data_IF_830577452919
#
_entry.id   IF_830577452919
#
_cell.length_a   1.000
_cell.length_b   1.000
_cell.length_c   1.000
_cell.angle_alpha   90.00
_cell.angle_beta   90.00
_cell.angle_gamma   90.00
#
_symmetry.space_group_name_H-M   'P 1'
#
loop_
_entity.id
_entity.type
_entity.pdbx_description
1 polymer ?
#
# COMPACT_ATOMS: atom_id res chain seq x y z
N UNK A 1 4.18 -44.57 -37.38
CA UNK A 1 4.07 -42.83 -37.74
C UNK A 1 5.40 -43.17 -38.56
N UNK A 2 5.49 -42.40 -39.61
CA UNK A 2 7.06 -41.90 -39.83
C UNK A 2 7.49 -41.20 -39.30
N UNK A 3 8.81 -41.48 -39.12
CA UNK A 3 10.20 -39.89 -38.17
C UNK A 3 9.85 -38.29 -38.83
N UNK A 4 9.31 -38.39 -39.50
CA UNK A 4 8.94 -36.70 -39.99
C UNK A 4 7.56 -36.83 -39.38
N UNK A 5 6.92 -37.42 -39.04
CA UNK A 5 5.48 -37.29 -38.63
C UNK A 5 5.59 -36.91 -37.44
N UNK A 6 6.41 -37.64 -36.31
CA UNK A 6 6.70 -37.31 -34.85
C UNK A 6 7.60 -36.85 -35.02
N UNK A 7 8.67 -35.94 -35.69
CA UNK A 7 9.23 -34.62 -35.16
C UNK A 7 8.34 -33.47 -36.04
N UNK A 8 7.60 -33.11 -36.64
CA UNK A 8 6.34 -32.08 -37.01
C UNK A 8 5.92 -32.41 -35.65
N UNK A 9 5.06 -33.29 -35.29
CA UNK A 9 3.95 -32.93 -34.25
C UNK A 9 4.66 -32.49 -33.07
N UNK A 10 6.16 -32.97 -32.74
CA UNK A 10 6.88 -32.44 -31.54
C UNK A 10 7.10 -30.89 -31.71
N UNK A 11 7.10 -30.56 -33.24
CA UNK A 11 7.63 -29.32 -32.62
C UNK A 11 6.26 -28.16 -33.02
N UNK A 12 5.16 -29.27 -33.63
CA UNK A 12 3.85 -28.21 -32.78
C UNK A 12 3.25 -27.92 -31.60
N UNK A 13 3.63 -29.09 -30.74
CA UNK A 13 3.47 -28.94 -29.30
C UNK A 13 3.93 -27.84 -28.45
N UNK A 14 5.94 -27.63 -29.08
CA UNK A 14 6.21 -27.25 -28.93
C UNK A 14 5.96 -25.54 -28.96
N UNK A 15 5.65 -25.49 -30.05
CA UNK A 15 4.96 -24.09 -30.83
C UNK A 15 4.02 -23.79 -29.85
N UNK A 16 2.86 -24.51 -29.60
CA UNK A 16 1.73 -24.15 -28.93
C UNK A 16 2.39 -24.13 -27.21
N UNK A 17 3.11 -24.71 -26.61
CA UNK A 17 3.68 -24.26 -24.97
C UNK A 17 4.19 -22.88 -25.04
N UNK A 18 5.07 -22.52 -26.42
CA UNK A 18 5.31 -21.36 -26.00
C UNK A 18 4.53 -19.83 -26.76
N UNK A 19 3.17 -20.31 -27.43
CA UNK A 19 2.29 -19.70 -27.86
C UNK A 19 1.67 -19.08 -25.80
N UNK A 20 0.94 -20.11 -25.27
CA UNK A 20 0.59 -19.98 -24.22
C UNK A 20 1.72 -19.42 -22.86
N UNK A 21 2.88 -19.15 -22.97
CA UNK A 21 3.81 -19.29 -22.02
C UNK A 21 3.94 -17.45 -22.37
N UNK A 22 3.93 -17.14 -23.88
CA UNK A 22 4.04 -15.54 -23.88
C UNK A 22 2.69 -14.96 -24.07
N UNK A 23 1.17 -15.64 -23.96
CA UNK A 23 0.14 -15.49 -23.77
C UNK A 23 -0.11 -14.90 -21.72
N UNK A 24 0.19 -15.87 -21.59
CA UNK A 24 0.53 -15.23 -19.66
C UNK A 24 1.16 -14.23 -19.83
N UNK A 25 2.27 -13.85 -20.17
CA UNK A 25 3.86 -13.46 -19.40
C UNK A 25 2.63 -11.58 -20.21
N UNK A 26 2.40 -11.50 -21.40
CA UNK A 26 1.71 -10.67 -22.07
C UNK A 26 0.38 -10.00 -20.77
N UNK A 27 -0.42 -11.07 -20.54
CA UNK A 27 -1.49 -10.70 -19.32
C UNK A 27 -0.63 -10.03 -18.04
N UNK A 28 0.06 -10.82 -17.50
CA UNK A 28 0.66 -10.36 -16.47
C UNK A 28 1.74 -9.21 -17.03
N UNK A 29 2.46 -8.93 -17.94
CA UNK A 29 2.86 -7.52 -18.44
C UNK A 29 1.83 -6.21 -18.62
N UNK A 30 0.31 -6.44 -18.50
CA UNK A 30 -0.47 -5.96 -18.74
C UNK A 30 -1.11 -5.08 -17.47
N UNK A 31 -1.35 -6.67 -16.74
CA UNK A 31 -1.39 -5.87 -15.46
C UNK A 31 -0.18 -4.67 -14.73
N UNK A 32 0.85 -5.54 -14.75
CA UNK A 32 1.60 -4.69 -14.34
C UNK A 32 1.71 -3.46 -14.55
N UNK A 33 1.40 -3.06 -15.79
CA UNK A 33 1.42 -1.57 -16.86
C UNK A 33 0.44 -0.75 -16.00
N UNK A 34 -0.70 -1.55 -15.76
CA UNK A 34 -2.05 -0.33 -15.57
C UNK A 34 -1.85 -0.43 -13.67
N UNK A 35 -1.22 -1.25 -13.35
CA UNK A 35 -0.67 -1.05 -11.65
C UNK A 35 0.04 0.20 -11.55
N UNK A 36 0.86 0.15 -12.11
CA UNK A 36 1.90 1.04 -12.24
C UNK A 36 1.87 2.54 -12.69
N UNK A 37 0.79 2.67 -13.90
CA UNK A 37 0.15 4.11 -14.00
C UNK A 37 -0.55 4.35 -13.08
N UNK A 38 -1.60 3.43 -12.60
CA UNK A 38 -2.84 3.91 -11.51
C UNK A 38 -1.46 4.43 -10.12
N UNK A 39 -0.85 3.97 -9.78
CA UNK A 39 0.16 3.89 -8.31
C UNK A 39 0.91 5.19 -8.82
N UNK A 40 1.22 5.58 -9.90
CA UNK A 40 1.95 6.84 -10.07
C UNK A 40 0.77 8.04 -9.65
N UNK A 41 -0.47 7.75 -10.24
CA UNK A 41 -1.68 8.75 -10.18
C UNK A 41 -1.76 8.76 -8.48
N UNK A 42 -1.77 7.75 -7.72
CA UNK A 42 -1.79 7.52 -6.41
C UNK A 42 -1.19 8.07 -5.63
N UNK A 43 0.30 8.36 -6.04
CA UNK A 43 1.24 8.96 -5.79
C UNK A 43 0.97 10.66 -5.18
N UNK A 44 0.05 11.32 -6.63
CA UNK A 44 -0.57 12.77 -6.54
C UNK A 44 -1.22 12.97 -5.50
N UNK A 45 -2.24 12.01 -5.05
CA UNK A 45 -3.33 12.02 -4.17
C UNK A 45 -2.89 12.92 -2.94
N UNK A 46 -3.29 14.29 -2.59
CA UNK A 46 -3.07 14.55 -1.22
C UNK A 46 -4.17 14.81 0.09
N UNK A 47 -5.52 14.32 -0.48
CA UNK A 47 -6.53 14.39 0.39
C UNK A 47 -7.04 12.77 0.30
N UNK A 48 -6.92 12.17 1.22
CA UNK A 48 -7.23 10.32 2.00
C UNK A 48 -7.19 10.16 2.99
N UNK A 49 -8.14 9.14 3.53
CA UNK A 49 -7.62 8.28 4.53
C UNK A 49 -7.35 6.70 4.40
N UNK A 50 -6.63 6.19 5.17
CA UNK A 50 -6.17 5.14 4.82
C UNK A 50 -6.23 4.48 6.45
N UNK A 51 -6.57 2.83 6.78
CA UNK A 51 -6.86 2.27 7.71
C UNK A 51 -6.17 1.31 7.51
N UNK A 52 -4.93 0.48 8.07
CA UNK A 52 -4.87 -0.89 8.12
C UNK A 52 -4.95 -1.73 9.70
N UNK A 53 -5.37 -3.26 9.66
CA UNK A 53 -5.08 -3.59 10.80
C UNK A 53 -4.06 -4.76 10.86
N UNK A 54 -2.73 -4.39 10.89
CA UNK A 54 -1.36 -5.34 10.93
C UNK A 54 -1.35 -6.21 11.67
N UNK A 55 -2.22 -6.45 12.68
CA UNK A 55 -2.07 -7.16 14.01
C UNK A 55 -3.64 -7.15 14.67
N UNK A 56 -3.72 -8.69 15.45
CA UNK A 56 -4.80 -8.16 16.23
C UNK A 56 -5.21 -7.29 17.72
N UNK A 57 -6.03 -6.70 17.06
CA UNK A 57 -6.39 -5.37 18.42
C UNK A 57 -5.17 -4.55 18.30
N UNK A 58 -4.87 -4.57 16.94
CA UNK A 58 -3.89 -3.11 16.10
C UNK A 58 -4.61 -2.40 15.12
N UNK A 59 -4.76 -0.89 14.91
CA UNK A 59 -5.88 -0.23 13.92
C UNK A 59 -4.70 0.91 13.63
N UNK A 60 -4.05 1.03 12.33
CA UNK A 60 -3.30 1.95 12.06
C UNK A 60 -4.28 3.08 11.09
N UNK A 61 -4.42 4.07 11.44
CA UNK A 61 -5.09 5.78 10.58
C UNK A 61 -4.15 6.25 10.22
N UNK A 62 -4.80 6.84 8.75
CA UNK A 62 -3.63 8.13 8.26
C UNK A 62 -4.73 8.82 7.56
N UNK A 63 -5.03 10.23 8.14
CA UNK A 63 -5.97 11.00 7.10
C UNK A 63 -4.51 11.86 6.98
N UNK A 64 -4.82 11.94 5.41
CA UNK A 64 -4.43 13.23 5.17
C UNK A 64 -5.08 14.33 4.21
N UNK A 65 -4.35 15.84 4.64
CA UNK A 65 -5.38 16.92 3.46
C UNK A 65 -4.26 17.78 3.19
N UNK A 66 -3.97 17.58 2.24
CA UNK A 66 -2.86 19.05 1.75
C UNK A 66 -0.94 18.25 2.17
N UNK A 67 -0.71 19.10 3.15
CA UNK A 67 0.06 19.38 4.29
C UNK A 67 -0.49 18.80 5.63
N UNK A 68 -1.47 19.07 6.16
CA UNK A 68 -1.86 18.78 6.93
C UNK A 68 -2.06 17.06 7.15
N UNK A 69 -2.45 16.31 8.48
CA UNK A 69 -2.45 14.71 8.62
C UNK A 69 -2.37 14.51 10.20
N UNK A 70 -2.84 13.35 10.59
CA UNK A 70 -2.79 12.48 11.43
C UNK A 70 -2.43 10.93 10.60
N UNK A 71 -1.47 10.75 11.37
CA UNK A 71 -0.99 9.19 11.90
C UNK A 71 -1.19 8.94 12.92
N UNK A 72 -2.34 8.11 13.05
CA UNK A 72 -2.68 7.29 14.28
C UNK A 72 -2.66 5.82 14.88
N UNK A 73 -2.33 5.31 15.59
CA UNK A 73 -1.95 3.90 16.22
C UNK A 73 -2.43 3.72 17.45
N UNK A 74 -3.83 2.39 17.15
CA UNK A 74 -4.61 2.31 18.39
C UNK A 74 -4.20 0.80 18.82
N UNK A 75 -3.63 0.27 19.87
CA UNK A 75 -3.32 -1.09 20.47
C UNK A 75 -3.99 -1.11 22.11
N UNK A 76 -5.42 -1.93 21.92
CA UNK A 76 -5.80 -1.43 23.05
C UNK A 76 -6.28 -0.51 23.85
N UNK A 77 -5.77 0.11 25.06
CA UNK A 77 -6.17 1.02 25.41
C UNK A 77 -5.00 2.18 25.28
N UNK A 78 -4.30 2.09 24.23
CA UNK A 78 -3.27 2.87 23.73
C UNK A 78 -3.07 3.22 22.74
N UNK A 79 -3.29 4.95 22.77
CA UNK A 79 -3.27 5.29 21.46
C UNK A 79 -2.27 6.49 21.36
N UNK A 80 -1.49 6.39 20.16
CA UNK A 80 -0.23 7.14 19.85
C UNK A 80 -0.70 7.81 18.34
N UNK A 81 -0.22 9.26 18.48
CA UNK A 81 -0.52 9.89 17.35
C UNK A 81 0.63 10.74 16.92
N UNK A 82 0.62 11.07 15.69
CA UNK A 82 1.36 11.97 14.98
C UNK A 82 0.52 12.49 14.36
N UNK A 83 0.89 14.42 14.54
CA UNK A 83 -0.23 15.32 14.16
C UNK A 83 0.86 15.99 13.63
N UNK A 84 0.89 16.47 11.97
CA UNK A 84 1.67 16.95 11.03
C UNK A 84 0.56 18.28 10.92
N UNK A 85 1.17 19.58 11.39
CA UNK A 85 0.77 21.03 11.40
C UNK A 85 1.48 21.58 10.38
N UNK A 86 0.68 22.93 10.46
CA UNK A 86 1.55 23.75 9.35
C UNK A 86 2.74 24.16 10.06
N UNK A 87 3.00 24.57 11.28
CA UNK A 87 4.18 24.84 12.09
C UNK A 87 5.27 23.61 12.59
N UNK A 88 4.44 23.19 13.34
CA UNK A 88 5.04 22.37 13.95
C UNK A 88 4.34 20.91 13.83
N UNK A 89 4.85 19.71 14.70
CA UNK A 89 4.60 18.33 14.37
C UNK A 89 4.44 18.26 15.87
N UNK A 90 3.61 17.38 16.41
CA UNK A 90 3.45 16.74 17.31
C UNK A 90 3.18 15.05 17.63
N UNK A 91 3.61 15.02 19.07
CA UNK A 91 4.03 13.45 19.06
C UNK A 91 2.94 13.41 20.29
N UNK A 92 1.93 12.72 20.27
CA UNK A 92 1.31 12.80 21.29
C UNK A 92 0.10 11.10 21.76
N UNK A 93 0.75 10.85 23.09
CA UNK A 93 0.79 9.60 23.81
C UNK A 93 -0.52 10.03 24.78
N UNK A 94 -1.63 8.60 24.26
CA UNK A 94 -2.81 8.57 25.24
C UNK A 94 -2.95 7.23 25.79
N UNK A 95 -2.64 7.02 27.29
CA UNK A 95 -3.11 5.72 27.35
C UNK A 95 -3.30 5.63 29.04
N UNK A 96 -3.31 4.85 29.57
CA UNK A 96 -4.12 4.92 31.16
C UNK A 96 -3.20 5.73 31.99
N UNK A 97 -1.80 5.34 31.99
CA UNK A 97 -0.99 6.28 32.88
C UNK A 97 -0.37 7.16 32.59
N UNK A 98 -0.60 7.44 31.11
CA UNK A 98 0.14 8.99 30.55
C UNK A 98 -0.33 9.73 29.53
N UNK A 99 -0.86 10.82 29.52
CA UNK A 99 -1.06 11.85 28.38
C UNK A 99 -0.03 12.66 27.93
N UNK A 100 0.57 12.23 27.33
CA UNK A 100 1.59 13.75 27.01
C UNK A 100 1.70 13.96 25.59
N UNK A 101 1.77 15.30 25.01
CA UNK A 101 2.23 15.25 24.23
C UNK A 101 3.34 16.50 23.74
N UNK A 102 4.18 16.10 23.02
CA UNK A 102 5.61 16.66 22.35
C UNK A 102 5.12 17.20 21.43
N UNK A 103 5.57 18.72 21.10
CA UNK A 103 5.81 20.02 20.22
C UNK A 103 7.21 19.53 19.60
N UNK A 104 7.40 19.46 18.85
CA UNK A 104 8.68 19.75 17.96
C UNK A 104 9.29 20.12 16.46
N UNK A 105 9.98 21.13 16.41
CA UNK A 105 9.99 21.39 14.88
C UNK A 105 10.23 20.27 13.80
N UNK A 106 9.50 21.26 12.90
CA UNK A 106 9.23 20.38 11.21
C UNK A 106 10.37 19.74 10.76
N UNK A 107 11.42 19.36 11.52
CA UNK A 107 12.11 18.25 11.27
C UNK A 107 12.40 17.09 10.54
N UNK A 108 12.90 16.30 8.95
CA UNK A 108 12.94 14.99 8.66
C UNK A 108 11.45 15.10 7.80
N UNK A 109 10.87 13.56 7.38
CA UNK A 109 9.68 13.69 7.07
C UNK A 109 8.33 13.90 7.27
N UNK A 110 7.55 15.09 6.50
CA UNK A 110 6.47 15.58 6.78
C UNK A 110 5.34 14.44 6.43
N UNK A 111 4.07 14.78 6.40
CA UNK A 111 3.10 14.07 5.70
C UNK A 111 3.17 14.03 4.36
N UNK A 112 3.75 14.39 3.83
CA UNK A 112 4.02 14.70 1.97
C UNK A 112 4.82 13.10 1.71
N UNK A 113 5.47 13.06 2.55
CA UNK A 113 6.24 11.34 2.53
C UNK A 113 5.25 10.31 2.97
N UNK A 114 4.27 10.32 3.63
CA UNK A 114 2.76 9.33 3.17
C UNK A 114 1.95 9.92 1.88
N UNK A 115 1.76 8.54 1.67
CA UNK A 115 1.09 8.72 0.21
C UNK A 115 -0.13 7.51 0.08
N UNK A 116 -0.87 7.71 -0.79
CA UNK A 116 -2.01 6.68 -1.16
C UNK A 116 -1.78 5.60 -1.20
N UNK A 117 -0.29 5.49 -2.00
CA UNK A 117 0.07 3.96 -2.57
C UNK A 117 1.30 3.67 -2.06
N UNK A 118 0.90 2.57 -0.86
CA UNK A 118 2.12 1.83 -0.47
C UNK A 118 3.07 1.40 -1.33
N UNK A 119 3.05 1.85 -2.83
CA UNK A 119 3.76 1.05 -3.56
C UNK A 119 5.15 0.17 -3.67
N UNK A 120 4.99 -0.74 -2.95
CA UNK A 120 7.05 -1.33 -2.92
C UNK A 120 7.35 -1.84 -4.53
N UNK A 121 6.21 -1.47 -5.38
CA UNK A 121 6.33 -2.50 -6.34
C UNK A 121 6.96 -1.33 -7.60
N UNK A 122 8.77 -0.63 -7.43
CA UNK A 122 8.79 0.22 -8.49
C UNK A 122 8.87 -0.55 -9.45
N UNK A 123 8.76 0.04 -10.50
CA UNK A 123 8.79 -0.18 -12.40
C UNK A 123 8.85 0.93 -13.17
N UNK A 124 10.39 1.01 -13.17
CA UNK A 124 10.62 2.35 -13.67
C UNK A 124 10.48 2.43 -15.46
N UNK A 125 10.46 1.27 -16.01
CA UNK A 125 10.50 1.08 -17.14
C UNK A 125 10.01 -0.34 -17.78
N UNK A 126 9.91 -0.48 -19.01
CA UNK A 126 9.40 -2.00 -19.59
C UNK A 126 10.05 -3.25 -19.13
N UNK A 127 11.16 -3.34 -18.99
CA UNK A 127 11.98 -4.11 -18.81
C UNK A 127 12.00 -4.27 -17.48
N UNK A 128 11.58 -3.68 -16.30
CA UNK A 128 11.20 -4.18 -14.55
C UNK A 128 9.94 -4.36 -14.73
N UNK A 129 9.15 -3.86 -15.53
CA UNK A 129 7.80 -5.11 -16.14
C UNK A 129 7.71 -6.10 -16.77
N UNK A 130 8.67 -6.42 -17.47
CA UNK A 130 8.82 -8.09 -17.87
C UNK A 130 9.96 -8.57 -16.63
N UNK A 131 10.65 -8.07 -16.69
CA UNK A 131 11.41 -8.66 -15.46
C UNK A 131 10.19 -9.60 -13.88
N UNK A 132 9.65 -8.13 -13.36
CA UNK A 132 8.65 -8.79 -12.59
C UNK A 132 7.82 -9.40 -12.58
N UNK A 133 7.45 -9.93 -14.16
CA UNK A 133 6.01 -10.43 -14.77
C UNK A 133 6.46 -12.12 -15.15
N UNK A 134 8.08 -12.40 -15.03
CA UNK A 134 8.64 -13.53 -14.94
C UNK A 134 9.14 -13.89 -13.75
N UNK A 135 8.89 -12.83 -12.63
CA UNK A 135 9.39 -13.52 -11.15
C UNK A 135 7.82 -13.56 -10.31
N UNK A 136 6.77 -13.32 -10.68
CA UNK A 136 5.69 -13.00 -10.40
C UNK A 136 4.72 -14.50 -10.75
N UNK A 137 3.95 -15.02 -9.62
CA UNK A 137 2.56 -15.43 -10.01
C UNK A 137 1.45 -14.26 -9.63
N UNK A 138 0.96 -14.25 -10.90
CA UNK A 138 -0.50 -13.10 -11.34
C UNK A 138 -1.77 -14.31 -10.96
N UNK A 139 -2.56 -14.26 -10.33
CA UNK A 139 -3.67 -15.25 -9.73
C UNK A 139 -5.05 -13.81 -9.69
N UNK A 140 -6.56 -14.36 -9.54
CA UNK A 140 -7.09 -13.63 -9.31
C UNK A 140 -7.87 -14.37 -8.38
N UNK A 141 -8.26 -13.54 -6.90
CA UNK A 141 -8.98 -13.92 -5.38
C UNK A 141 -9.59 -12.90 -4.80
N UNK A 142 -10.79 -13.33 -4.75
CA UNK A 142 -11.89 -12.46 -3.47
C UNK A 142 -10.74 -12.02 -1.90
N UNK A 143 -11.06 -10.74 -1.90
CA UNK A 143 -10.64 -10.61 -0.62
C UNK A 143 -11.43 -9.22 0.16
N UNK A 144 -12.23 -9.62 0.93
CA UNK A 144 -13.77 -8.51 1.46
C UNK A 144 -14.59 -8.62 0.34
N UNK A 145 -14.93 -9.52 -0.57
CA UNK A 145 -15.95 -9.72 -1.53
C UNK A 145 -15.57 -8.55 -2.59
N UNK A 146 -14.25 -7.92 -2.67
CA UNK A 146 -14.02 -7.32 -4.35
C UNK A 146 -13.10 -8.54 -4.70
N UNK A 147 -13.17 -8.43 -5.83
CA UNK A 147 -11.75 -9.35 -6.59
C UNK A 147 -10.40 -8.59 -6.89
N UNK A 148 -9.34 -9.20 -6.60
CA UNK A 148 -8.39 -8.75 -6.31
C UNK A 148 -6.87 -9.42 -7.53
N UNK A 149 -6.57 -8.86 -8.04
CA UNK A 149 -5.53 -9.62 -8.00
C UNK A 149 -4.17 -10.42 -7.36
N UNK A 150 -3.93 -11.01 -7.06
CA UNK A 150 -2.94 -11.76 -5.85
C UNK A 150 -1.67 -11.99 -6.71
N UNK A 151 -0.89 -10.91 -6.46
CA UNK A 151 0.98 -10.98 -6.80
C UNK A 151 1.34 -11.74 -5.99
N UNK A 152 2.16 -12.95 -6.14
CA UNK A 152 3.29 -13.61 -5.58
C UNK A 152 4.69 -13.38 -6.40
N UNK A 153 5.20 -12.59 -5.40
CA UNK A 153 7.11 -12.34 -5.58
C UNK A 153 7.75 -13.33 -4.74
N UNK A 154 8.86 -14.06 -5.47
CA UNK A 154 9.47 -14.86 -4.38
C UNK A 154 9.17 -15.94 -3.22
N UNK A 155 7.97 -16.04 -3.38
CA UNK A 155 7.09 -16.70 -2.59
C UNK A 155 7.04 -16.36 -0.98
N UNK A 156 7.86 -15.13 -0.99
CA UNK A 156 7.42 -14.05 0.54
C UNK A 156 7.11 -13.27 0.31
N UNK A 157 6.61 -12.53 -0.73
CA UNK A 157 5.80 -11.32 -0.51
C UNK A 157 4.62 -10.98 -1.21
N UNK A 158 3.68 -10.85 -1.07
CA UNK A 158 2.12 -11.01 -1.43
C UNK A 158 1.22 -9.91 -1.70
N UNK A 159 0.83 -9.79 -2.68
CA UNK A 159 -0.04 -8.26 -2.91
C UNK A 159 -1.93 -8.73 -3.38
N UNK A 160 -2.34 -7.99 -2.68
CA UNK A 160 -3.29 -7.69 -3.15
C UNK A 160 -4.28 -6.88 -3.36
N UNK A 161 -4.12 -6.20 -4.79
CA UNK A 161 -4.22 -5.57 -5.65
C UNK A 161 -6.02 -5.04 -6.24
N UNK A 162 -6.84 -4.61 -5.35
CA UNK A 162 -8.43 -4.74 -6.32
C UNK A 162 -8.28 -4.27 -7.95
N UNK A 163 -9.06 -5.00 -8.64
CA UNK A 163 -9.42 -4.85 -9.42
C UNK A 163 -10.03 -3.66 -10.26
N UNK A 164 -10.88 -2.96 -9.62
CA UNK A 164 -11.52 -2.04 -9.67
C UNK A 164 -10.76 -0.94 -10.09
N UNK A 165 -10.49 -0.12 -8.72
CA UNK A 165 -9.40 0.62 -8.29
C UNK A 165 -7.87 0.76 -8.49
N UNK A 166 -7.27 -0.23 -8.71
CA UNK A 166 -5.91 -1.05 -8.25
C UNK A 166 -4.89 -0.62 -7.32
N UNK A 167 -5.91 -0.43 -6.35
CA UNK A 167 -5.76 0.29 -4.63
C UNK A 167 -5.48 -1.34 -4.14
N UNK A 168 -4.02 -1.09 -3.30
CA UNK A 168 -3.48 -2.38 -2.57
C UNK A 168 -4.50 -2.59 -1.24
N UNK A 169 -4.81 -3.89 -1.29
CA UNK A 169 -6.18 -3.90 -0.04
C UNK A 169 -5.29 -4.91 0.86
N UNK A 170 -3.75 -5.76 0.41
CA UNK A 170 -3.42 -6.30 1.28
C UNK A 170 -1.72 -6.29 1.10
N UNK A 171 -0.81 -6.15 2.09
CA UNK A 171 0.53 -6.40 1.74
C UNK A 171 1.38 -7.60 2.42
N UNK A 172 1.93 -8.62 2.41
CA UNK A 172 2.81 -9.62 2.76
C UNK A 172 3.60 -9.74 2.26
N UNK A 173 4.70 -9.40 3.18
CA UNK A 173 5.87 -9.65 3.29
C UNK A 173 7.05 -9.83 4.01
N UNK A 174 7.55 -11.33 4.00
CA UNK A 174 7.98 -12.00 5.61
C UNK A 174 7.00 -12.10 6.25
N UNK A 175 7.41 -11.45 7.49
CA UNK A 175 6.41 -11.54 8.88
C UNK A 175 5.68 -10.26 8.73
N UNK A 176 5.76 -9.42 8.00
CA UNK A 176 5.01 -8.14 7.69
C UNK A 176 3.65 -8.71 7.08
N UNK A 177 2.72 -8.07 7.84
CA UNK A 177 0.99 -8.08 7.12
C UNK A 177 0.47 -6.58 7.37
N UNK A 178 0.54 -6.23 6.55
CA UNK A 178 -0.77 -4.76 6.47
C UNK A 178 -2.00 -4.97 7.33
N UNK A 179 -2.59 -5.90 7.19
CA UNK A 179 -4.00 -6.63 7.14
C UNK A 179 -5.03 -6.02 6.44
N UNK A 180 -6.05 -6.12 6.45
CA UNK A 180 -6.94 -5.29 5.08
C UNK A 180 -6.85 -3.69 5.25
N UNK A 181 -6.63 -3.18 3.95
CA UNK A 181 -6.46 -1.69 3.78
C UNK A 181 -7.56 -1.20 3.37
N UNK A 182 -8.59 -0.01 4.07
CA UNK A 182 -9.82 0.33 3.94
C UNK A 182 -9.01 1.74 3.03
N UNK A 183 -9.95 2.43 2.26
CA UNK A 183 -9.06 3.88 1.52
C UNK A 183 -10.80 4.72 1.26
N UNK A 184 -10.67 5.88 1.64
CA UNK A 184 -11.27 7.01 1.28
C UNK A 184 -10.91 7.93 0.29
N UNK A 185 -10.93 8.16 -0.71
CA UNK A 185 -10.09 9.35 -1.46
C UNK A 185 -11.29 10.15 -1.45
N UNK A 186 -10.38 11.95 -1.85
CA UNK A 186 -11.14 12.88 -1.44
C UNK A 186 -11.85 13.12 -0.66
N UNK A 187 -12.67 12.49 0.28
CA UNK A 187 -12.96 12.57 1.62
C UNK A 187 -12.64 12.88 2.78
N UNK A 188 -11.56 13.05 3.19
CA UNK A 188 -11.15 14.06 4.18
C UNK A 188 -11.85 15.47 4.04
N UNK A 189 -11.90 15.83 5.68
CA UNK A 189 -12.69 17.38 5.30
C UNK A 189 -11.20 17.98 6.36
N UNK A 190 -11.88 19.67 6.60
CA UNK A 190 -10.59 19.99 7.16
C UNK A 190 -10.64 19.87 8.92
N UNK A 191 -11.86 19.39 9.25
CA UNK A 191 -12.01 19.17 10.36
C UNK A 191 -11.30 17.67 10.91
N UNK A 192 -11.42 16.74 9.95
CA UNK A 192 -10.52 15.04 9.91
C UNK A 192 -9.11 15.84 10.48
N UNK A 193 -8.95 16.50 10.10
CA UNK A 193 -7.58 17.03 10.36
C UNK A 193 -6.62 18.28 10.79
N UNK A 194 -7.87 18.30 12.24
CA UNK A 194 -7.31 19.52 13.13
C UNK A 194 -6.61 19.13 13.95
N UNK A 195 -5.55 20.11 14.70
CA UNK A 195 -5.18 19.72 16.15
C UNK A 195 -6.12 18.98 16.99
N UNK A 196 -5.78 17.81 17.30
CA UNK A 196 -6.70 17.59 18.72
C UNK A 196 -6.80 18.42 19.89
N UNK A 197 -8.20 18.41 20.52
CA UNK A 197 -7.64 18.96 22.13
C UNK A 197 -6.80 18.26 23.14
N UNK A 198 -6.08 19.04 23.64
CA UNK A 198 -4.54 18.60 24.39
C UNK A 198 -4.58 19.02 25.93
N UNK A 199 -6.09 19.32 26.05
CA UNK A 199 -6.73 19.61 28.10
C UNK A 199 -6.52 18.65 28.38
N UNK A 200 -5.77 18.29 29.60
CA UNK A 200 -5.19 17.52 30.26
C UNK A 200 -3.86 16.65 30.22
N UNK A 201 -3.27 17.13 29.15
CA UNK A 201 -1.89 16.58 28.68
C UNK A 201 -0.91 17.87 29.51
N UNK A 202 0.23 16.91 29.75
CA UNK A 202 1.32 17.11 29.82
C UNK A 202 2.29 17.24 28.68
N UNK A 203 2.65 18.49 28.39
CA UNK A 203 2.91 19.75 27.08
C UNK A 203 4.27 19.95 27.24
N UNK A 204 5.33 18.99 26.52
CA UNK A 204 6.68 19.42 26.28
C UNK A 204 7.26 19.95 25.30
N UNK A 205 7.37 20.83 25.24
CA UNK A 205 8.01 22.17 23.92
C UNK A 205 9.38 21.74 23.70
N UNK A 206 10.08 21.50 22.63
CA UNK A 206 11.39 20.94 22.36
C UNK A 206 11.61 21.54 20.92
N UNK A 207 10.76 23.00 20.56
CA UNK A 207 11.06 23.92 19.30
C UNK A 207 12.11 25.06 20.35
N UNK A 208 12.22 24.85 21.11
CA UNK A 208 13.15 26.15 21.86
C UNK A 208 14.46 25.93 21.39
#
# INVERSE_FOLDING_TARGET
MSKKKIIALFLIIVLIIICIFLLDLGRKVCILSKYSDKSNEYLKVTNFYRKTNPEEGVITELWRKNNLGFLKRTSNDDIKMIYYGEEYNWIIVDNKDEKTAVKMNKEGPGIETQTLSTGSLHMENFWSKIKLAFMSKISTEKLNDKECYKIIINNEWQLFINKDDLLIMREINGSTDTGIIEYKINEVRDEDVLMPNLAGYTINDTTK
#
